data_IF_070088874675
#
_entry.id   IF_070088874675
#
_cell.length_a   1.000
_cell.length_b   1.000
_cell.length_c   1.000
_cell.angle_alpha   90.00
_cell.angle_beta   90.00
_cell.angle_gamma   90.00
#
_symmetry.space_group_name_H-M   'P 1'
#
loop_
_entity.id
_entity.type
_entity.pdbx_description
1 polymer ?
#
# COMPACT_ATOMS: atom_id res chain seq x y z
N UNK A 1 -14.04 -15.79 4.67
CA UNK A 1 -14.47 -15.44 3.74
C UNK A 1 -12.75 -14.87 3.27
N UNK A 2 -12.50 -15.45 1.87
CA UNK A 2 -11.00 -15.22 1.26
C UNK A 2 -10.91 -14.15 0.14
N UNK A 3 -10.72 -12.96 0.18
CA UNK A 3 -10.13 -12.67 -0.98
C UNK A 3 -9.28 -12.65 -2.12
N UNK A 4 -9.78 -13.24 -3.52
CA UNK A 4 -9.21 -13.67 -4.50
C UNK A 4 -9.49 -13.04 -5.43
N UNK A 5 -8.24 -12.16 -6.39
CA UNK A 5 -8.17 -11.59 -7.46
C UNK A 5 -7.03 -12.13 -8.44
N UNK A 6 -7.17 -12.41 -9.53
CA UNK A 6 -6.12 -13.05 -10.64
C UNK A 6 -5.93 -14.25 -10.12
N UNK A 7 -6.41 -15.08 -9.72
CA UNK A 7 -5.56 -16.19 -8.60
C UNK A 7 -5.06 -15.79 -7.56
N UNK A 8 -4.69 -14.72 -7.21
CA UNK A 8 -3.93 -14.54 -6.13
C UNK A 8 -4.92 -13.96 -4.91
N UNK A 9 -3.72 -14.14 -3.48
CA UNK A 9 -4.63 -13.83 -2.32
C UNK A 9 -3.26 -12.76 -1.67
N UNK A 10 -4.05 -11.46 -1.89
CA UNK A 10 -3.73 -9.82 -1.74
C UNK A 10 -3.12 -10.04 -0.74
N UNK A 11 -1.83 -9.51 -0.05
CA UNK A 11 -1.28 -9.02 1.26
C UNK A 11 -2.10 -7.37 1.90
N UNK A 12 -1.92 -7.01 0.72
CA UNK A 12 -1.93 -5.01 1.14
C UNK A 12 -3.14 -4.37 0.29
N UNK A 13 -3.51 -4.03 0.59
CA UNK A 13 -4.82 -2.82 0.24
C UNK A 13 -4.16 -2.56 -1.85
N UNK A 14 -2.57 -2.06 -1.43
CA UNK A 14 -2.32 -1.63 -2.53
C UNK A 14 -1.96 -2.73 -3.96
N UNK A 15 -1.46 -4.27 -3.04
CA UNK A 15 -1.52 -5.57 -3.59
C UNK A 15 -3.04 -5.67 -4.59
N UNK A 16 -4.17 -5.69 -3.60
CA UNK A 16 -5.66 -5.81 -4.14
C UNK A 16 -5.87 -4.77 -5.58
N UNK A 17 -5.21 -3.61 -5.26
CA UNK A 17 -5.89 -2.60 -6.74
C UNK A 17 -4.91 -3.13 -7.66
N UNK A 18 -3.85 -3.46 -7.33
CA UNK A 18 -2.58 -3.64 -8.68
C UNK A 18 -3.06 -5.05 -9.05
N UNK A 19 -3.59 -6.24 -8.59
CA UNK A 19 -3.95 -7.42 -9.18
C UNK A 19 -5.46 -7.51 -9.69
N UNK A 20 -6.54 -6.19 -9.52
CA UNK A 20 -7.69 -5.79 -9.91
C UNK A 20 -7.54 -5.30 -11.30
N UNK A 21 -6.45 -4.14 -11.15
CA UNK A 21 -5.98 -3.20 -12.50
C UNK A 21 -5.34 -3.86 -12.90
N UNK A 22 -4.17 -4.99 -13.36
CA UNK A 22 -3.37 -5.45 -14.19
C UNK A 22 -2.35 -4.80 -13.94
N UNK A 23 -2.42 -3.83 -13.52
CA UNK A 23 -1.16 -3.34 -13.48
C UNK A 23 0.23 -2.42 -12.13
N UNK A 24 0.99 -2.81 -12.36
CA UNK A 24 1.72 -2.24 -11.17
C UNK A 24 1.90 -0.91 -10.79
N UNK A 25 1.23 -0.33 -9.62
CA UNK A 25 0.89 1.21 -9.29
C UNK A 25 2.31 2.21 -9.32
N UNK A 26 3.61 1.19 -8.83
CA UNK A 26 4.48 2.06 -8.99
C UNK A 26 5.26 2.52 -9.58
N UNK A 27 5.07 1.63 -10.60
CA UNK A 27 5.48 1.53 -11.94
C UNK A 27 5.45 3.35 -12.22
N UNK A 28 4.08 3.95 -12.20
CA UNK A 28 3.56 4.72 -12.68
C UNK A 28 3.98 6.21 -11.53
N UNK A 29 3.69 5.66 -10.39
CA UNK A 29 3.37 6.99 -10.02
C UNK A 29 5.26 6.92 -8.99
N UNK A 30 5.99 6.21 -9.55
CA UNK A 30 7.43 6.09 -8.57
C UNK A 30 7.09 5.79 -7.19
N UNK A 31 8.09 5.79 -6.21
CA UNK A 31 8.32 5.99 -4.99
C UNK A 31 8.94 6.82 -4.40
N UNK A 32 8.30 7.54 -3.09
CA UNK A 32 8.89 8.83 -2.24
C UNK A 32 10.18 8.69 -1.93
N UNK A 33 11.16 7.88 -1.93
CA UNK A 33 12.86 7.25 -1.85
C UNK A 33 13.46 7.61 -3.14
N UNK A 34 12.61 7.37 -4.35
CA UNK A 34 13.14 7.00 -5.83
C UNK A 34 14.35 8.60 -5.70
N UNK A 35 15.71 7.81 -6.27
CA UNK A 35 16.86 8.72 -6.71
C UNK A 35 16.76 9.18 -8.43
N UNK A 36 17.00 10.27 -9.02
CA UNK A 36 17.12 10.72 -9.79
C UNK A 36 17.07 10.02 -11.27
N UNK A 37 18.14 8.99 -11.17
CA UNK A 37 18.18 7.93 -11.73
C UNK A 37 17.74 6.59 -11.66
N UNK A 38 17.09 6.48 -10.70
CA UNK A 38 15.99 5.57 -10.63
C UNK A 38 14.92 5.54 -11.48
N UNK A 39 14.31 7.11 -10.96
CA UNK A 39 13.12 7.65 -11.44
C UNK A 39 12.96 7.78 -12.77
N UNK A 40 14.41 7.86 -13.96
CA UNK A 40 14.42 8.26 -15.26
C UNK A 40 14.44 6.87 -15.92
N UNK A 41 14.97 5.39 -15.53
CA UNK A 41 14.69 4.00 -15.46
C UNK A 41 13.64 3.85 -15.39
N UNK A 42 12.60 4.22 -14.31
CA UNK A 42 11.45 4.07 -14.06
C UNK A 42 10.62 4.42 -15.47
N UNK A 43 10.75 5.81 -15.40
CA UNK A 43 10.02 6.16 -16.57
C UNK A 43 10.40 6.14 -17.97
N UNK A 44 11.27 5.45 -18.12
CA UNK A 44 11.59 4.90 -19.48
C UNK A 44 10.91 3.41 -19.80
N UNK A 45 10.57 2.57 -18.80
CA UNK A 45 10.07 1.50 -18.23
C UNK A 45 8.75 1.59 -18.63
N UNK A 46 8.32 2.82 -17.57
CA UNK A 46 6.91 2.66 -18.09
C UNK A 46 6.10 3.54 -19.02
N UNK A 47 6.97 4.34 -20.07
CA UNK A 47 6.68 4.71 -21.37
C UNK A 47 6.37 3.22 -22.42
N UNK A 48 7.59 2.46 -22.31
CA UNK A 48 7.73 1.37 -22.94
C UNK A 48 6.05 0.53 -22.63
N UNK A 49 6.33 0.38 -21.31
CA UNK A 49 4.57 -0.39 -21.20
C UNK A 49 3.00 0.32 -21.20
N UNK A 50 3.60 0.91 -21.24
CA UNK A 50 2.11 2.01 -21.71
C UNK A 50 2.00 2.27 -22.99
N UNK A 51 2.73 1.71 -23.83
CA UNK A 51 2.74 1.84 -25.16
C UNK A 51 1.96 0.38 -25.67
N UNK A 52 2.80 -0.77 -24.78
CA UNK A 52 1.71 -1.74 -25.26
C UNK A 52 0.96 -2.00 -24.42
N UNK A 53 0.12 -0.96 -23.41
CA UNK A 53 -1.18 -1.08 -22.96
C UNK A 53 -2.36 -0.61 -24.02
N UNK A 54 -1.45 0.23 -24.67
CA UNK A 54 -2.26 1.31 -25.47
C UNK A 54 -2.69 0.20 -26.91
N UNK A 55 -2.27 -0.77 -27.14
CA UNK A 55 -2.58 -1.86 -28.05
C UNK A 55 -3.59 -2.60 -27.60
N UNK A 56 -2.93 -3.78 -26.21
CA UNK A 56 -3.62 -4.47 -25.67
C UNK A 56 -5.33 -3.77 -24.99
N UNK A 57 -4.95 -2.79 -24.34
CA UNK A 57 -5.97 -2.25 -23.34
C UNK A 57 -5.78 -0.70 -22.95
N UNK A 58 -6.73 0.13 -23.96
CA UNK A 58 -6.51 1.37 -24.13
C UNK A 58 -7.19 2.09 -22.53
N UNK A 59 -8.03 1.18 -22.12
CA UNK A 59 -9.10 1.89 -20.80
C UNK A 59 -7.75 2.25 -19.43
N UNK A 60 -7.11 0.97 -19.46
CA UNK A 60 -6.16 0.42 -18.40
C UNK A 60 -5.20 1.56 -19.20
N UNK A 61 -4.44 1.76 -20.43
CA UNK A 61 -3.62 2.59 -20.91
C UNK A 61 -4.13 4.00 -19.81
N UNK A 62 -5.18 4.70 -20.65
CA UNK A 62 -5.58 5.88 -19.91
C UNK A 62 -5.51 6.43 -18.13
N UNK A 63 -5.95 5.15 -17.83
CA UNK A 63 -5.82 5.69 -15.61
C UNK A 63 -4.17 5.70 -15.88
N UNK A 64 -3.82 4.46 -16.43
CA UNK A 64 -2.19 4.50 -15.93
C UNK A 64 -1.52 5.90 -16.80
N UNK A 65 -1.59 6.55 -17.95
CA UNK A 65 -1.50 8.20 -17.95
C UNK A 65 -1.90 8.78 -17.06
N UNK A 66 -2.81 8.60 -16.71
CA UNK A 66 -3.68 9.70 -15.38
C UNK A 66 -2.50 9.86 -13.75
N UNK A 67 -2.16 8.58 -13.70
CA UNK A 67 -1.26 8.63 -13.01
C UNK A 67 0.36 9.25 -13.02
N UNK A 68 0.77 9.02 -14.10
CA UNK A 68 2.06 10.03 -14.36
C UNK A 68 1.67 11.06 -14.36
N UNK A 69 0.20 11.82 -14.34
CA UNK A 69 -0.05 12.97 -14.86
C UNK A 69 -0.35 13.49 -12.82
N UNK A 70 -0.46 12.66 -12.42
CA UNK A 70 -0.92 13.47 -11.33
C UNK A 70 -0.29 13.44 -9.77
N UNK A 71 1.24 13.10 -10.01
CA UNK A 71 2.20 13.64 -9.17
C UNK A 71 2.20 15.01 -8.39
N UNK A 72 2.52 14.74 -6.89
CA UNK A 72 3.01 13.52 -5.99
C UNK A 72 2.27 13.32 -5.45
N UNK A 73 1.40 12.22 -5.08
CA UNK A 73 -0.07 11.13 -4.05
C UNK A 73 1.36 11.20 -3.24
N UNK A 74 0.84 11.28 -1.87
CA UNK A 74 0.82 10.99 -0.39
C UNK A 74 0.71 9.92 -0.20
N UNK A 75 1.58 8.97 -0.53
CA UNK A 75 1.53 7.74 0.13
C UNK A 75 1.17 7.73 1.82
N UNK A 76 0.13 7.02 1.91
CA UNK A 76 0.01 6.67 3.49
C UNK A 76 0.89 6.33 3.74
N UNK A 77 1.68 6.54 5.03
CA UNK A 77 2.40 6.73 5.70
C UNK A 77 1.96 4.93 6.56
N UNK A 78 2.59 3.82 6.48
CA UNK A 78 2.45 2.56 7.16
C UNK A 78 1.75 2.98 8.61
N UNK A 79 0.51 3.13 9.00
CA UNK A 79 -0.34 3.23 10.23
C UNK A 79 0.62 2.27 11.45
N UNK A 80 1.75 2.52 12.13
CA UNK A 80 2.48 2.00 12.93
C UNK A 80 1.17 1.78 13.96
N UNK A 81 0.96 0.10 14.09
CA UNK A 81 0.05 -0.37 14.83
C UNK A 81 0.47 -0.26 16.46
N UNK A 82 -0.55 0.51 16.69
CA UNK A 82 -1.07 1.50 18.47
C UNK A 82 -0.48 -0.32 19.22
N UNK A 83 0.36 -0.37 19.28
CA UNK A 83 0.37 -1.64 20.64
C UNK A 83 -0.22 -1.10 22.31
N UNK A 84 -1.89 -1.46 21.73
CA UNK A 84 -2.48 -1.51 23.43
C UNK A 84 -1.50 -2.09 24.22
N UNK A 85 -0.85 -1.08 25.07
CA UNK A 85 -0.33 -1.90 26.00
C UNK A 85 -1.69 -1.77 27.32
N UNK A 86 -1.89 -2.96 27.11
CA UNK A 86 -2.93 -3.69 28.20
C UNK A 86 -2.30 -3.42 29.53
N UNK A 87 -3.25 -2.30 30.31
CA UNK A 87 -2.52 -1.76 31.87
C UNK A 87 -3.17 -2.81 32.63
N UNK A 88 -2.16 -3.80 32.94
CA UNK A 88 -2.70 -5.30 34.24
C UNK A 88 -2.48 -3.99 35.68
N UNK A 89 -4.09 -4.21 35.54
CA UNK A 89 -4.45 -3.31 37.20
C UNK A 89 -4.12 -4.46 38.29
N UNK A 90 -3.09 -4.11 39.03
CA UNK A 90 -2.54 -5.17 40.31
C UNK A 90 -4.05 -5.07 41.43
N UNK A 91 -4.10 -5.92 41.32
CA UNK A 91 -5.17 -6.32 43.05
C UNK A 91 -4.58 -5.22 44.21
N UNK A 92 -5.36 -4.56 45.07
CA UNK A 92 -4.96 -4.81 45.92
C UNK A 92 -5.03 -5.50 47.38
N UNK A 93 -4.00 -6.19 47.88
CA UNK A 93 -4.31 -6.91 49.15
C UNK A 93 -4.87 -5.80 50.34
N UNK A 94 -6.44 -6.65 50.17
CA UNK A 94 -7.63 -6.17 51.25
C UNK A 94 -6.53 -5.98 52.89
N UNK A 95 -7.13 -5.18 53.64
CA UNK A 95 -6.58 -4.77 54.87
C UNK A 95 -7.38 -6.00 55.68
N UNK A 96 -6.95 -6.70 56.68
CA UNK A 96 -7.54 -7.21 57.91
C UNK A 96 -6.91 -6.86 58.83
N UNK A 97 -8.53 -6.00 59.45
CA UNK A 97 -8.36 -5.73 60.80
C UNK A 97 -9.12 -6.89 61.71
N UNK A 98 -8.28 -7.24 62.59
CA UNK A 98 -9.11 -7.54 63.64
C UNK A 98 -8.51 -7.58 65.24
N UNK A 99 -8.92 -7.14 66.22
CA UNK A 99 -8.33 -6.42 67.56
C UNK A 99 -8.80 -8.07 68.21
N UNK A 100 -8.44 -7.64 69.81
CA UNK A 100 -7.72 -8.23 70.60
C UNK A 100 -6.96 -7.43 71.93
#
# INVERSE_FOLDING_TARGET
>A
MKSIVAGREPVTATEFVELALGIDLELFTGSPTESVMDRAARLDVAREVLADLRESDPDTAAYAEGLMRALPLKQPHPTRRRTNRTTVRRPMHERTAVAA
#
